data_IF_036056373507
#
_entry.id   IF_036056373507
#
_cell.length_a   1.000
_cell.length_b   1.000
_cell.length_c   1.000
_cell.angle_alpha   90.00
_cell.angle_beta   90.00
_cell.angle_gamma   90.00
#
_symmetry.space_group_name_H-M   'P 1'
#
loop_
_entity.id
_entity.type
_entity.pdbx_description
1 polymer ?
#
# COMPACT_ATOMS: atom_id res chain seq x y z
N UNK A 1 -2.69 -4.81 -12.51
CA UNK A 1 -1.83 -5.15 -14.16
C UNK A 1 -1.31 -6.51 -14.28
N UNK A 2 -1.25 -6.86 -15.49
CA UNK A 2 -0.53 -8.30 -15.84
C UNK A 2 0.50 -8.50 -15.71
N UNK A 3 1.50 -6.90 -16.43
CA UNK A 3 2.74 -6.93 -16.23
C UNK A 3 3.43 -7.56 -14.92
N UNK A 4 3.39 -6.15 -14.35
CA UNK A 4 3.58 -6.64 -12.67
C UNK A 4 3.23 -7.65 -12.09
N UNK A 5 2.12 -7.88 -11.97
CA UNK A 5 1.46 -9.85 -11.66
C UNK A 5 2.72 -10.66 -12.18
N UNK A 6 3.25 -10.70 -13.41
CA UNK A 6 3.87 -11.89 -14.15
C UNK A 6 5.15 -11.37 -13.50
N UNK A 7 5.79 -10.72 -13.36
CA UNK A 7 6.98 -9.74 -13.00
C UNK A 7 7.20 -10.64 -10.89
N UNK A 8 6.30 -10.04 -10.32
CA UNK A 8 6.82 -10.57 -8.92
C UNK A 8 6.18 -11.79 -8.61
N UNK A 9 5.53 -12.84 -9.59
CA UNK A 9 5.44 -14.29 -10.04
C UNK A 9 6.94 -14.86 -9.92
N UNK A 10 7.37 -14.26 -10.88
CA UNK A 10 8.40 -14.92 -11.79
C UNK A 10 9.53 -14.81 -10.44
N UNK A 11 9.72 -13.49 -10.14
CA UNK A 11 10.41 -13.31 -8.98
C UNK A 11 10.59 -14.18 -7.36
N UNK A 12 9.19 -14.36 -7.38
CA UNK A 12 8.83 -15.49 -6.35
C UNK A 12 9.62 -16.95 -6.55
N UNK A 13 9.24 -17.17 -7.59
CA UNK A 13 9.30 -18.57 -8.29
C UNK A 13 11.01 -19.13 -8.44
N UNK A 14 11.66 -17.78 -8.89
CA UNK A 14 12.96 -17.93 -8.61
C UNK A 14 13.48 -17.93 -7.53
N UNK A 15 13.37 -16.80 -5.87
CA UNK A 15 13.46 -17.47 -5.12
C UNK A 15 13.24 -18.47 -4.48
N UNK A 16 11.91 -19.14 -4.72
CA UNK A 16 11.25 -20.61 -4.04
C UNK A 16 12.37 -21.85 -4.81
N UNK A 17 13.14 -21.44 -6.22
CA UNK A 17 13.86 -22.27 -6.61
C UNK A 17 14.93 -22.50 -5.74
N UNK A 18 15.44 -21.61 -5.08
CA UNK A 18 16.67 -21.18 -3.33
C UNK A 18 16.56 -21.40 -2.34
N UNK A 19 14.85 -22.08 -2.34
CA UNK A 19 14.41 -22.49 -1.33
C UNK A 19 13.71 -21.87 -0.08
N UNK A 20 13.83 -20.25 -0.69
CA UNK A 20 13.03 -19.72 -0.19
C UNK A 20 11.68 -19.48 -0.07
N UNK A 21 10.70 -20.14 0.60
CA UNK A 21 8.97 -20.13 0.58
C UNK A 21 8.30 -19.03 1.00
N UNK A 22 8.72 -18.29 2.14
CA UNK A 22 7.83 -17.74 2.63
C UNK A 22 8.20 -16.08 2.20
N UNK A 23 7.23 -14.72 1.87
CA UNK A 23 7.46 -13.64 1.20
C UNK A 23 7.08 -12.68 1.68
N UNK A 24 7.46 -11.28 1.67
CA UNK A 24 5.86 -10.54 1.68
C UNK A 24 6.64 -9.54 0.78
N UNK A 25 5.35 -9.37 -0.11
CA UNK A 25 5.78 -7.99 -0.92
C UNK A 25 5.19 -6.40 -0.11
N UNK A 26 6.10 -5.58 -0.17
CA UNK A 26 6.11 -4.59 0.72
C UNK A 26 5.45 -3.30 -0.18
N UNK A 27 4.29 -3.48 -0.11
CA UNK A 27 3.14 -2.60 -1.06
C UNK A 27 3.11 -1.06 -0.76
N UNK A 28 3.37 -0.24 -1.88
CA UNK A 28 3.20 1.05 -1.77
C UNK A 28 2.30 1.85 -2.39
N UNK A 29 1.79 1.32 -3.58
CA UNK A 29 0.62 2.00 -3.76
C UNK A 29 -0.54 1.43 -4.25
N UNK A 30 -1.84 1.69 -4.00
CA UNK A 30 -2.97 1.16 -4.26
C UNK A 30 -3.23 0.46 -5.35
N UNK A 31 -3.18 1.14 -6.40
CA UNK A 31 -3.03 0.31 -7.89
C UNK A 31 -2.86 -0.97 -8.22
N UNK A 32 -1.39 -1.43 -7.12
CA UNK A 32 -0.87 -2.13 -7.47
C UNK A 32 -1.18 -3.91 -6.66
N UNK A 33 -2.41 -3.38 -5.52
CA UNK A 33 -2.96 -4.26 -4.72
C UNK A 33 -3.53 -5.29 -5.11
N UNK A 34 -4.64 -5.04 -6.06
CA UNK A 34 -5.33 -6.35 -6.61
C UNK A 34 -4.16 -7.00 -7.08
N UNK A 35 -3.50 -6.87 -8.17
CA UNK A 35 -2.25 -7.67 -8.83
C UNK A 35 -1.75 -8.43 -8.20
N UNK A 36 -1.16 -8.00 -7.07
CA UNK A 36 -0.30 -8.59 -6.16
C UNK A 36 -1.22 -9.70 -5.31
N UNK A 37 -2.04 -9.10 -4.54
CA UNK A 37 -3.13 -10.35 -4.16
C UNK A 37 -3.68 -11.61 -5.04
N UNK A 38 -3.72 -11.18 -6.47
CA UNK A 38 -3.91 -12.13 -7.08
C UNK A 38 -2.63 -13.42 -7.66
N UNK A 39 -1.60 -12.34 -7.68
CA UNK A 39 -0.08 -13.74 -7.60
C UNK A 39 -0.10 -13.92 -6.43
N UNK A 40 -0.35 -13.28 -4.75
CA UNK A 40 -0.04 -14.03 -4.16
C UNK A 40 -0.84 -15.49 -3.51
N UNK A 41 -2.25 -15.24 -4.24
CA UNK A 41 -3.12 -16.51 -4.28
C UNK A 41 -2.58 -17.82 -5.28
N UNK A 42 -1.89 -17.39 -6.57
CA UNK A 42 -1.60 -18.03 -7.34
C UNK A 42 0.08 -18.88 -6.64
N UNK A 43 0.75 -18.02 -6.69
CA UNK A 43 1.60 -18.63 -5.36
C UNK A 43 1.61 -19.55 -4.36
N UNK A 44 0.57 -19.49 -3.66
CA UNK A 44 0.20 -20.01 -3.08
C UNK A 44 -0.12 -21.83 -2.71
N UNK A 45 -0.66 -21.95 -4.26
CA UNK A 45 -1.02 -23.00 -5.12
C UNK A 45 0.16 -24.28 -5.17
N UNK A 46 1.22 -23.43 -5.39
CA UNK A 46 2.54 -23.58 -5.94
C UNK A 46 3.33 -23.99 -4.50
N UNK A 47 2.85 -24.20 -3.36
CA UNK A 47 3.72 -23.89 -2.10
C UNK A 47 4.38 -22.39 -1.86
N UNK A 48 4.36 -21.73 -2.38
CA UNK A 48 4.91 -20.31 -2.21
C UNK A 48 4.01 -19.06 -1.53
N UNK A 49 4.33 -19.14 -0.15
CA UNK A 49 3.65 -18.56 0.81
C UNK A 49 4.14 -16.87 1.01
N UNK A 50 3.64 -16.26 -0.23
CA UNK A 50 3.84 -14.74 -0.47
C UNK A 50 2.67 -14.14 0.29
N UNK A 51 2.54 -13.07 1.04
CA UNK A 51 1.65 -11.98 1.42
C UNK A 51 1.92 -10.57 1.15
N UNK A 52 0.80 -9.73 0.65
CA UNK A 52 1.08 -8.51 0.44
C UNK A 52 0.88 -7.60 1.74
N UNK A 53 2.07 -6.78 2.34
CA UNK A 53 1.57 -5.60 3.07
C UNK A 53 1.46 -4.61 2.72
N UNK A 54 0.49 -4.17 2.88
CA UNK A 54 0.18 -2.74 2.53
C UNK A 54 0.28 -1.76 3.46
N UNK A 55 1.25 -0.78 3.34
CA UNK A 55 1.42 -0.24 5.15
C UNK A 55 0.53 0.62 5.87
N UNK A 56 -0.26 1.87 4.97
CA UNK A 56 -1.26 1.89 5.40
C UNK A 56 -2.32 1.29 6.05
N UNK A 57 -2.68 0.11 5.35
CA UNK A 57 -3.89 -1.24 6.26
C UNK A 57 -3.44 -1.07 7.68
N UNK A 58 -2.16 -1.48 7.82
CA UNK A 58 -1.72 -1.73 9.02
C UNK A 58 -1.34 -0.69 10.00
N UNK A 59 -1.97 0.07 9.86
CA UNK A 59 -1.75 1.05 10.49
C UNK A 59 -2.44 2.07 10.59
N UNK A 60 -3.83 1.54 10.47
CA UNK A 60 -4.93 2.75 10.18
C UNK A 60 -5.14 3.41 11.70
N UNK A 61 -5.11 2.73 12.67
CA UNK A 61 -4.86 3.52 13.81
C UNK A 61 -4.05 5.04 13.92
N UNK A 62 -3.06 4.42 13.79
CA UNK A 62 -1.80 5.46 13.83
C UNK A 62 -2.00 6.73 12.64
N UNK A 63 -2.68 6.65 11.53
CA UNK A 63 -2.95 7.30 10.78
C UNK A 63 -4.02 8.08 11.05
N UNK A 64 -4.94 7.78 12.02
CA UNK A 64 -6.54 8.15 12.02
C UNK A 64 -5.92 9.05 13.33
N UNK A 65 -4.74 8.70 14.05
CA UNK A 65 -4.27 10.42 15.16
C UNK A 65 -3.32 11.09 14.94
N UNK A 66 -2.95 11.14 13.74
CA UNK A 66 -1.84 11.46 13.33
C UNK A 66 -2.00 12.27 12.26
N UNK A 67 -2.70 12.18 11.47
CA UNK A 67 -3.75 13.03 10.00
C UNK A 67 -4.36 13.52 10.31
N UNK A 68 -4.48 15.05 9.73
CA UNK A 68 -5.37 15.73 10.10
C UNK A 68 -6.22 16.26 9.18
N UNK A 69 -5.87 16.07 7.63
CA UNK A 69 -6.39 16.59 6.85
C UNK A 69 -7.65 15.46 6.14
N UNK A 70 -7.12 14.30 6.38
CA UNK A 70 -7.99 13.43 5.65
C UNK A 70 -6.70 13.15 4.54
N UNK A 71 -7.94 12.65 3.44
CA UNK A 71 -7.50 12.62 2.21
C UNK A 71 -6.68 10.78 2.08
N UNK A 72 -6.35 10.44 0.74
CA UNK A 72 -5.59 9.69 0.08
C UNK A 72 -4.19 9.58 -0.47
N UNK A 73 -4.47 10.42 -1.60
CA UNK A 73 -3.29 10.25 -2.46
C UNK A 73 -3.37 11.80 -2.82
N UNK A 74 -1.18 12.05 -2.58
CA UNK A 74 -0.94 12.91 -2.43
C UNK A 74 -1.34 14.56 -1.04
N UNK A 75 -1.98 13.50 -0.76
CA UNK A 75 -2.53 14.10 0.59
C UNK A 75 -1.51 14.09 1.66
N UNK A 76 -2.03 14.68 3.04
CA UNK A 76 -1.16 14.84 4.61
C UNK A 76 -0.36 13.72 4.64
N UNK A 77 -0.85 12.35 4.36
CA UNK A 77 -0.44 11.15 4.70
C UNK A 77 1.30 10.78 3.97
N UNK A 78 0.98 10.50 2.81
CA UNK A 78 1.66 10.38 1.73
C UNK A 78 2.77 11.71 1.87
N UNK A 79 2.43 12.72 1.40
CA UNK A 79 3.44 13.77 1.86
C UNK A 79 4.67 13.96 2.61
N UNK A 80 4.16 13.10 4.11
CA UNK A 80 4.71 13.78 5.42
C UNK A 80 5.85 12.38 5.43
N UNK A 81 5.05 11.15 4.95
CA UNK A 81 5.84 10.27 4.47
C UNK A 81 7.51 10.29 3.62
N UNK A 82 6.95 11.08 2.70
CA UNK A 82 8.42 11.13 1.53
C UNK A 82 8.99 12.84 2.28
N UNK A 83 8.13 13.81 3.26
CA UNK A 83 9.11 14.91 3.97
C UNK A 83 10.29 14.46 4.64
N UNK A 84 9.98 12.90 5.15
CA UNK A 84 10.64 12.51 6.57
C UNK A 84 12.04 11.74 5.55
N UNK A 85 11.53 11.44 3.95
CA UNK A 85 12.92 10.78 3.67
C UNK A 85 13.46 11.17 2.59
N UNK A 86 12.74 12.71 1.73
CA UNK A 86 13.42 13.12 0.60
C UNK A 86 12.80 14.53 1.20
N UNK A 87 12.85 14.90 1.89
CA UNK A 87 12.15 16.35 1.72
C UNK A 87 12.37 17.24 0.75
N UNK A 88 13.51 17.52 0.10
CA UNK A 88 13.85 18.24 -1.22
C UNK A 88 13.15 17.56 -2.72
N UNK A 89 12.21 16.49 -2.19
CA UNK A 89 11.24 16.05 -3.73
C UNK A 89 9.94 16.64 -3.46
N UNK A 90 9.25 17.53 -2.09
CA UNK A 90 8.40 18.41 -1.39
C UNK A 90 8.40 19.45 -2.03
N UNK A 91 7.22 20.05 -2.50
CA UNK A 91 6.89 21.28 -3.34
C UNK A 91 5.69 21.96 -2.67
N UNK A 92 6.08 22.34 -1.46
CA UNK A 92 5.01 23.32 -0.73
C UNK A 92 3.94 24.48 -1.18
N UNK A 93 4.93 24.98 -2.33
CA UNK A 93 4.25 26.78 -3.24
C UNK A 93 3.46 25.91 -4.37
N UNK A 94 3.03 24.63 -4.53
CA UNK A 94 2.14 23.53 -5.34
C UNK A 94 1.12 23.26 -4.41
N UNK A 95 0.67 22.96 -3.45
CA UNK A 95 -0.48 22.70 -1.86
C UNK A 95 -1.67 23.13 -2.55
N UNK A 96 -1.49 24.51 -2.48
CA UNK A 96 -2.75 25.39 -2.73
C UNK A 96 -3.78 25.17 -4.55
N UNK A 97 -2.65 24.68 -5.09
CA UNK A 97 -3.32 24.50 -7.07
C UNK A 97 -3.32 22.94 -6.34
N UNK A 98 -2.54 21.79 -5.59
CA UNK A 98 -3.05 20.87 -5.76
C UNK A 98 -4.60 20.22 -4.97
N UNK A 99 -4.74 21.64 -3.93
CA UNK A 99 -6.13 21.28 -3.61
C UNK A 99 -7.21 21.94 -4.02
N UNK A 100 -7.00 23.14 -5.02
CA UNK A 100 -7.82 23.56 -5.67
C UNK A 100 -8.34 22.88 -6.90
N UNK A 101 -7.02 21.97 -7.51
CA UNK A 101 -7.99 21.17 -8.41
C UNK A 101 -7.90 19.60 -8.04
N UNK A 102 -7.83 19.33 -6.88
CA UNK A 102 -7.65 18.17 -6.63
C UNK A 102 -9.19 17.25 -6.23
N UNK A 103 -9.51 16.58 -5.59
CA UNK A 103 -10.62 15.96 -4.82
C UNK A 103 -10.76 15.89 -3.53
N UNK A 104 -11.57 15.86 -2.74
CA UNK A 104 -11.87 15.72 -1.60
C UNK A 104 -11.53 14.21 -0.90
N UNK A 105 -11.57 13.16 -1.77
CA UNK A 105 -11.83 12.02 -1.54
C UNK A 105 -11.50 11.17 -2.64
N UNK A 106 -10.54 9.92 -2.56
CA UNK A 106 -10.38 8.85 -3.52
C UNK A 106 -11.98 8.22 -4.54
N UNK A 107 -11.32 8.40 -5.68
CA UNK A 107 -12.87 7.82 -6.99
C UNK A 107 -14.10 8.75 -7.02
N UNK A 108 -14.97 8.01 -7.56
CA UNK A 108 -16.33 9.18 -8.45
C UNK A 108 -17.42 7.78 -8.06
N UNK A 109 -18.56 8.17 -7.15
CA UNK A 109 -19.18 6.91 -7.38
C UNK A 109 -20.62 7.86 -7.59
N UNK A 110 -21.59 6.92 -8.99
CA UNK A 110 -22.87 7.22 -9.01
C UNK A 110 -23.52 6.08 -8.31
N UNK A 111 -24.90 6.62 -7.69
CA UNK A 111 -25.76 5.51 -6.95
C UNK A 111 -25.14 4.18 -6.30
N UNK A 112 -23.77 4.55 -5.84
CA UNK A 112 -22.83 3.80 -4.87
C UNK A 112 -22.31 2.80 -5.58
N UNK A 113 -22.22 2.41 -6.81
CA UNK A 113 -21.20 2.25 -7.68
C UNK A 113 -20.04 3.22 -8.02
N UNK A 114 -18.74 2.28 -8.22
CA UNK A 114 -17.64 3.57 -8.49
C UNK A 114 -17.58 3.67 -9.71
N UNK A 115 -17.19 4.58 -10.79
CA UNK A 115 -17.02 5.44 -11.86
C UNK A 115 -15.49 6.03 -12.15
N UNK A 116 -15.12 5.80 -11.07
CA UNK A 116 -13.73 6.61 -10.95
C UNK A 116 -12.82 5.65 -10.88
N UNK A 117 -12.38 5.35 -12.57
CA UNK A 117 -10.97 3.85 -12.51
C UNK A 117 -9.97 4.89 -12.66
N UNK A 118 -9.67 5.74 -13.61
CA UNK A 118 -8.14 6.87 -12.97
C UNK A 118 -8.46 7.86 -12.60
N UNK A 119 -7.19 8.47 -11.68
CA UNK A 119 -7.51 9.52 -10.87
C UNK A 119 -8.21 10.59 -11.45
N UNK A 120 -7.73 11.20 -13.10
CA UNK A 120 -8.26 11.32 -14.25
C UNK A 120 -9.74 11.63 -14.82
N UNK A 121 -10.65 11.15 -13.73
CA UNK A 121 -11.67 10.88 -13.92
C UNK A 121 -12.15 11.33 -13.26
N UNK A 122 -11.87 12.04 -11.61
CA UNK A 122 -12.03 12.58 -10.46
C UNK A 122 -11.23 14.13 -9.94
N UNK A 123 -10.07 14.37 -10.60
CA UNK A 123 -8.83 15.21 -10.08
C UNK A 123 -8.51 15.57 -11.30
N UNK A 124 -8.33 16.97 -11.44
CA UNK A 124 -7.25 17.81 -12.55
C UNK A 124 -5.79 17.84 -11.69
N UNK A 125 -5.44 17.83 -10.70
CA UNK A 125 -4.10 17.70 -9.82
C UNK A 125 -3.67 16.23 -10.01
N UNK A 126 -4.56 15.32 -9.61
CA UNK A 126 -4.43 13.86 -9.35
C UNK A 126 -4.02 13.57 -7.85
N UNK A 127 -4.58 15.15 -6.82
CA UNK A 127 -4.19 14.71 -5.98
C UNK A 127 -5.75 14.43 -5.03
N UNK A 128 -6.10 13.72 -3.76
CA UNK A 128 -7.57 13.51 -3.58
C UNK A 128 -6.88 14.00 -1.79
N UNK A 129 -7.25 15.34 -1.59
CA UNK A 129 -7.23 15.67 0.45
C UNK A 129 -6.17 16.71 0.20
N UNK A 130 -5.74 17.80 1.62
CA UNK A 130 -4.83 18.27 1.90
C UNK A 130 -3.34 18.12 1.86
N UNK A 131 -2.19 18.36 1.46
CA UNK A 131 -1.33 18.09 1.98
C UNK A 131 -0.44 19.19 3.21
N UNK A 132 -0.99 20.25 3.64
CA UNK A 132 -0.67 21.27 4.26
C UNK A 132 -0.15 20.80 5.58
N UNK A 133 -1.37 20.04 5.97
CA UNK A 133 -0.16 19.92 7.34
C UNK A 133 1.00 18.87 7.75
N UNK A 134 1.45 17.86 6.40
CA UNK A 134 1.97 17.32 6.37
C UNK A 134 3.46 17.82 7.00
N UNK A 135 3.86 17.16 7.90
CA UNK A 135 5.60 17.40 8.65
C UNK A 135 6.39 15.99 8.58
N UNK A 136 7.46 16.48 8.65
CA UNK A 136 8.44 15.49 8.61
C UNK A 136 8.47 14.57 10.09
N UNK A 137 8.24 15.31 11.26
CA UNK A 137 7.56 14.10 12.52
C UNK A 137 6.77 13.28 12.23
N UNK A 138 5.24 13.90 11.55
CA UNK A 138 4.45 12.81 11.14
C UNK A 138 5.07 11.89 9.99
N UNK A 139 5.84 11.88 9.41
CA UNK A 139 5.99 11.15 8.45
C UNK A 139 7.09 10.14 9.03
N UNK A 140 7.90 10.56 10.07
CA UNK A 140 8.54 9.69 11.04
C UNK A 140 7.84 8.94 11.82
N UNK A 141 7.11 9.03 12.25
CA UNK A 141 5.93 8.39 12.95
C UNK A 141 5.23 7.70 12.48
N UNK A 142 5.22 7.91 11.61
CA UNK A 142 4.21 6.97 10.55
C UNK A 142 4.96 5.51 10.07
N UNK A 143 6.51 5.61 9.19
CA UNK A 143 7.22 5.23 8.73
C UNK A 143 7.94 4.05 9.91
N UNK A 144 7.91 4.74 11.23
CA UNK A 144 8.24 4.09 11.86
C UNK A 144 6.98 2.99 12.76
N UNK A 145 5.26 3.40 13.06
CA UNK A 145 4.50 2.29 13.15
C UNK A 145 4.65 1.30 11.89
N UNK A 146 4.92 1.98 10.62
CA UNK A 146 4.78 1.17 9.45
C UNK A 146 5.94 -0.16 9.44
N UNK A 147 6.63 0.27 9.75
CA UNK A 147 8.08 -1.16 10.10
C UNK A 147 8.14 -1.70 10.84
N UNK A 148 7.31 -0.80 12.12
CA UNK A 148 7.13 -2.37 13.37
C UNK A 148 5.97 -3.08 13.29
N UNK A 149 4.88 -2.87 12.44
CA UNK A 149 3.94 -3.54 12.43
C UNK A 149 4.50 -4.51 11.19
N UNK A 150 5.39 -4.33 9.95
CA UNK A 150 6.22 -5.11 8.91
C UNK A 150 7.10 -6.21 9.96
N UNK A 151 7.92 -6.06 10.47
CA UNK A 151 8.68 -6.56 11.75
C UNK A 151 7.44 -7.47 12.46
N UNK A 152 6.76 -7.10 12.80
CA UNK A 152 5.93 -8.04 13.55
C UNK A 152 5.39 -9.04 12.81
N UNK A 153 5.09 -8.70 11.55
CA UNK A 153 4.48 -9.85 10.67
C UNK A 153 5.35 -10.67 10.59
N UNK A 154 6.92 -10.51 9.74
CA UNK A 154 7.56 -11.15 9.45
C UNK A 154 8.17 -12.22 10.56
N UNK A 155 8.53 -11.70 11.64
CA UNK A 155 8.30 -12.80 12.60
C UNK A 155 7.37 -13.55 13.14
N UNK A 156 6.24 -13.41 12.91
CA UNK A 156 5.25 -14.28 13.03
C UNK A 156 5.28 -15.51 11.69
N UNK A 157 5.48 -14.54 10.25
CA UNK A 157 5.53 -15.58 9.35
C UNK A 157 6.42 -16.52 9.11
N UNK A 158 7.98 -16.40 9.58
CA UNK A 158 9.23 -16.75 10.19
C UNK A 158 8.93 -17.80 10.74
N UNK A 159 8.51 -17.99 12.34
CA UNK A 159 7.58 -18.66 12.93
C UNK A 159 6.74 -20.15 12.76
N UNK A 160 5.67 -19.45 11.62
CA UNK A 160 4.72 -20.28 10.64
C UNK A 160 5.53 -21.37 10.32
N UNK A 161 5.58 -23.12 10.71
CA UNK A 161 5.46 -24.23 9.96
C UNK A 161 4.60 -23.60 8.62
N UNK A 162 5.90 -24.45 7.48
CA UNK A 162 5.15 -24.21 6.17
C UNK A 162 3.96 -25.10 5.81
N UNK A 163 3.27 -26.16 6.56
CA UNK A 163 2.23 -27.01 6.87
C UNK A 163 0.92 -25.96 7.14
N UNK A 164 1.05 -25.53 8.08
CA UNK A 164 0.17 -24.27 8.90
C UNK A 164 -0.09 -23.17 7.76
N UNK A 165 0.35 -23.02 6.65
CA UNK A 165 0.60 -21.64 5.55
C UNK A 165 -0.26 -22.59 4.56
N UNK A 166 -0.12 -23.74 4.06
CA UNK A 166 -0.70 -24.55 3.06
C UNK A 166 -1.78 -24.61 2.96
N UNK A 167 -2.66 -24.80 1.62
CA UNK A 167 -3.91 -24.86 1.28
C UNK A 167 -4.88 -26.00 2.02
N UNK A 168 -5.22 -25.56 2.98
CA UNK A 168 -6.68 -26.89 3.74
C UNK A 168 -7.71 -27.12 2.51
N UNK A 169 -7.99 -28.67 2.77
CA UNK A 169 -9.19 -28.59 1.63
C UNK A 169 -10.69 -28.02 1.57
N UNK A 170 -10.61 -27.57 0.48
CA UNK A 170 -12.39 -27.30 1.21
C UNK A 170 -13.41 -27.99 1.46
N UNK A 171 -13.98 -27.44 2.67
CA UNK A 171 -15.25 -28.03 2.71
C UNK A 171 -16.49 -28.40 1.64
N UNK A 172 -16.81 -29.73 1.61
CA UNK A 172 -17.69 -30.13 1.03
C UNK A 172 -18.71 -29.35 0.55
#
# INVERSE_FOLDING_TARGET
PEVLRNYVIGVARSLAFHGLRKMVFVNGHGGNTAALEEAARRLREEGIYAYVYVWWRAIAETIAQVVETGGSHAAEMETAVVLAVAPELVRPENYGEAVAKGAPEWGKKVEGVDVGFDTADFTESGATGDPSRATVEKGEKILQAAAEKLDAFCRWLASQPEEALAPKPHLP
#
